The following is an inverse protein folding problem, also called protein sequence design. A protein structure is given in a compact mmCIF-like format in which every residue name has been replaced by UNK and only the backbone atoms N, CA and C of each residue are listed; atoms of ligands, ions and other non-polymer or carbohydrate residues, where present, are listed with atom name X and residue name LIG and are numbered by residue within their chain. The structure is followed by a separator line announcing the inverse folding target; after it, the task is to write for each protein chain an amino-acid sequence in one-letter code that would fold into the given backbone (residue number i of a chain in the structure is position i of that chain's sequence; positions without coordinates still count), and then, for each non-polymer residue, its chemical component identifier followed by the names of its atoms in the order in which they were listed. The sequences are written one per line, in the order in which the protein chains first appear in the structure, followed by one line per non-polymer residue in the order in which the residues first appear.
data_IF_228315536804
#
_entry.id   IF_228315536804
#
_cell.length_a   1.000
_cell.length_b   1.000
_cell.length_c   1.000
_cell.angle_alpha   90.00
_cell.angle_beta   90.00
_cell.angle_gamma   90.00
#
_symmetry.space_group_name_H-M   'P 1'
#
loop_
_entity.id
_entity.type
_entity.pdbx_description
1 polymer ?
#
# COMPACT_ATOMS: atom_id res chain seq x y z
N UNK A 1 24.97 32.10 -15.89
CA UNK A 1 25.64 31.14 -15.31
C UNK A 1 25.00 29.92 -14.53
N UNK A 2 23.94 29.88 -14.17
CA UNK A 2 23.33 29.28 -13.13
C UNK A 2 22.42 28.40 -13.31
N UNK A 3 22.46 27.70 -15.07
CA UNK A 3 21.38 26.93 -15.21
C UNK A 3 22.37 25.37 -15.39
N UNK A 4 23.94 25.14 -15.51
CA UNK A 4 24.42 24.04 -15.89
C UNK A 4 24.45 23.11 -14.40
N UNK A 5 24.34 23.71 -12.92
CA UNK A 5 24.15 22.37 -12.19
C UNK A 5 23.61 21.21 -11.83
N UNK A 6 22.03 22.25 -11.72
CA UNK A 6 21.04 21.27 -11.61
C UNK A 6 21.01 19.86 -12.88
N UNK A 7 21.46 20.23 -14.11
CA UNK A 7 21.26 18.92 -15.08
C UNK A 7 22.28 17.73 -14.74
N UNK A 8 23.53 18.48 -14.45
CA UNK A 8 24.25 17.21 -13.73
C UNK A 8 23.99 16.25 -12.75
N UNK A 9 23.09 17.57 -11.20
CA UNK A 9 22.86 16.33 -10.27
C UNK A 9 21.19 15.59 -10.95
N UNK A 10 20.62 15.87 -11.84
CA UNK A 10 19.94 15.16 -11.82
C UNK A 10 19.97 13.69 -12.72
N UNK A 11 21.34 13.98 -13.75
CA UNK A 11 22.11 12.43 -14.25
C UNK A 11 22.20 11.81 -13.46
N UNK A 12 23.19 12.29 -12.23
CA UNK A 12 24.04 11.34 -11.47
C UNK A 12 22.79 10.49 -10.72
N UNK A 13 21.91 11.40 -10.18
CA UNK A 13 20.74 10.77 -9.42
C UNK A 13 20.01 9.51 -10.23
N UNK A 14 19.87 9.97 -11.72
CA UNK A 14 19.50 8.41 -12.56
C UNK A 14 19.47 7.84 -12.85
N UNK A 15 21.30 7.98 -12.74
CA UNK A 15 22.16 6.97 -13.50
C UNK A 15 22.34 6.01 -11.89
N UNK A 16 22.49 6.43 -10.86
CA UNK A 16 22.26 5.69 -9.46
C UNK A 16 21.14 4.70 -9.52
N UNK A 17 20.13 5.26 -9.55
CA UNK A 17 18.63 4.88 -9.39
C UNK A 17 18.60 3.69 -10.35
N UNK A 18 19.22 4.43 -11.90
CA UNK A 18 19.01 2.99 -12.84
C UNK A 18 20.05 1.90 -12.28
N UNK A 19 21.14 1.88 -11.43
CA UNK A 19 21.59 0.84 -10.79
C UNK A 19 21.24 0.63 -9.75
N UNK A 20 20.20 1.40 -8.88
CA UNK A 20 19.39 0.37 -7.79
C UNK A 20 18.37 -0.42 -8.27
N UNK A 21 17.83 -0.13 -9.36
CA UNK A 21 16.67 -0.72 -10.37
C UNK A 21 17.30 -1.94 -10.53
N UNK A 22 18.57 -1.74 -11.37
CA UNK A 22 19.12 -2.76 -11.53
C UNK A 22 20.00 -4.22 -11.09
N UNK A 23 19.97 -3.64 -9.71
CA UNK A 23 19.78 -4.76 -8.36
C UNK A 23 18.56 -5.36 -7.98
N UNK A 24 17.47 -4.62 -7.72
CA UNK A 24 15.97 -5.27 -8.03
C UNK A 24 16.04 -5.97 -9.43
N UNK A 25 15.81 -7.20 -8.83
CA UNK A 25 15.35 -7.96 -9.88
C UNK A 25 14.35 -7.97 -10.90
N UNK A 26 14.03 -8.25 -12.06
CA UNK A 26 12.96 -8.11 -13.09
C UNK A 26 12.29 -8.25 -12.25
N UNK A 27 11.12 -7.03 -12.06
CA UNK A 27 9.81 -6.86 -11.17
C UNK A 27 8.71 -7.86 -11.76
N UNK A 28 8.26 -8.05 -10.88
CA UNK A 28 6.46 -8.98 -11.36
C UNK A 28 5.75 -8.27 -10.96
N UNK A 29 4.08 -8.90 -11.08
CA UNK A 29 3.26 -8.83 -10.90
C UNK A 29 2.70 -9.85 -9.89
N UNK A 30 2.41 -8.72 -8.08
CA UNK A 30 2.00 -9.37 -7.19
C UNK A 30 0.96 -10.69 -7.26
N UNK A 31 0.98 -11.98 -6.44
CA UNK A 31 0.17 -12.80 -7.03
C UNK A 31 -0.50 -12.47 -5.10
N UNK A 32 -1.80 -12.93 -5.27
CA UNK A 32 -3.01 -13.01 -4.01
C UNK A 32 -4.11 -14.21 -3.69
N UNK A 33 -3.91 -15.07 -2.84
CA UNK A 33 -4.57 -16.19 -2.97
C UNK A 33 -6.34 -15.63 -2.93
N UNK A 34 -6.79 -14.78 -2.83
CA UNK A 34 -8.03 -14.54 -2.71
C UNK A 34 -8.50 -13.46 -4.09
N UNK A 35 -7.81 -13.27 -4.80
CA UNK A 35 -7.68 -12.60 -5.87
C UNK A 35 -7.12 -13.99 -7.36
N UNK A 36 -6.80 -14.45 -7.23
CA UNK A 36 -5.41 -15.29 -8.29
C UNK A 36 -6.54 -16.91 -8.53
N UNK A 37 -7.99 -17.24 -8.51
CA UNK A 37 -8.74 -17.79 -8.91
C UNK A 37 -9.68 -18.26 -9.97
N UNK A 38 -10.60 -19.31 -9.96
CA UNK A 38 -11.35 -19.30 -11.23
C UNK A 38 -12.81 -18.64 -10.66
N UNK A 39 -13.02 -18.66 -9.26
CA UNK A 39 -14.21 -17.49 -8.78
C UNK A 39 -14.00 -16.58 -9.10
N UNK A 40 -13.10 -15.65 -8.65
CA UNK A 40 -12.78 -14.38 -9.18
C UNK A 40 -12.95 -14.00 -10.72
N UNK A 41 -12.32 -15.22 -11.69
CA UNK A 41 -12.25 -14.78 -12.30
C UNK A 41 -13.69 -14.69 -13.60
N UNK A 42 -14.69 -15.68 -12.96
CA UNK A 42 -15.95 -16.11 -13.50
C UNK A 42 -16.43 -14.84 -12.95
N UNK A 43 -16.61 -14.30 -11.39
CA UNK A 43 -17.11 -13.11 -11.09
C UNK A 43 -17.26 -11.86 -11.59
N UNK A 44 -15.89 -11.42 -12.04
CA UNK A 44 -15.10 -10.64 -13.13
C UNK A 44 -16.00 -10.73 -14.44
N UNK A 45 -16.14 -11.66 -14.66
CA UNK A 45 -16.87 -11.86 -16.31
C UNK A 45 -18.21 -11.18 -15.96
N UNK A 46 -19.03 -11.79 -15.14
CA UNK A 46 -20.32 -11.65 -14.81
C UNK A 46 -20.45 -9.54 -14.22
N UNK A 47 -19.41 -9.51 -13.73
CA UNK A 47 -19.19 -8.13 -13.72
C UNK A 47 -19.25 -7.13 -14.50
N UNK A 48 -18.38 -7.29 -15.66
CA UNK A 48 -17.88 -6.74 -16.85
C UNK A 48 -19.20 -6.76 -17.88
N UNK A 49 -20.51 -7.79 -17.98
CA UNK A 49 -21.17 -8.25 -18.44
C UNK A 49 -22.61 -7.01 -18.02
N UNK A 50 -22.67 -6.69 -16.30
CA UNK A 50 -23.15 -6.07 -15.53
C UNK A 50 -22.84 -4.63 -16.12
N UNK A 51 -21.77 -3.97 -15.88
CA UNK A 51 -21.43 -2.66 -16.37
C UNK A 51 -21.78 -2.36 -17.50
N UNK A 52 -22.21 -3.33 -18.84
CA UNK A 52 -22.57 -3.06 -19.70
C UNK A 52 -24.05 -2.55 -20.10
N UNK A 53 -24.64 -3.54 -19.02
CA UNK A 53 -26.22 -3.73 -19.39
C UNK A 53 -26.66 -2.44 -19.01
N UNK A 54 -28.18 -1.60 -19.84
CA UNK A 54 -28.66 -0.02 -19.87
C UNK A 54 -29.95 -0.75 -18.92
N UNK A 55 -30.47 -2.01 -18.50
CA UNK A 55 -31.18 -2.26 -17.85
C UNK A 55 -31.37 -2.72 -16.27
N UNK A 56 -31.79 -2.01 -15.13
CA UNK A 56 -31.54 -2.27 -13.93
C UNK A 56 -31.39 -3.38 -13.12
N UNK A 57 -32.74 -4.42 -13.93
CA UNK A 57 -32.70 -5.56 -12.67
C UNK A 57 -31.28 -7.07 -14.06
N UNK A 58 -30.86 -6.08 -15.21
CA UNK A 58 -30.08 -7.20 -15.76
C UNK A 58 -28.62 -6.52 -15.12
N UNK A 59 -28.08 -5.49 -14.48
CA UNK A 59 -27.46 -4.93 -14.16
C UNK A 59 -27.30 -5.99 -11.97
N UNK A 60 -28.48 -5.36 -11.56
CA UNK A 60 -28.94 -6.32 -10.71
C UNK A 60 -28.42 -8.21 -11.02
N UNK A 61 -29.20 -8.86 -11.48
CA UNK A 61 -28.91 -10.37 -11.75
C UNK A 61 -27.40 -10.52 -12.38
N UNK A 62 -26.50 -9.68 -12.76
CA UNK A 62 -25.03 -9.87 -12.92
C UNK A 62 -24.19 -9.50 -11.63
N UNK A 63 -24.71 -8.62 -10.74
CA UNK A 63 -24.01 -8.64 -9.09
C UNK A 63 -24.43 -9.74 -8.65
N UNK A 64 -25.42 -10.29 -8.46
CA UNK A 64 -25.73 -11.41 -7.71
C UNK A 64 -24.98 -12.75 -8.33
N UNK A 65 -24.80 -13.19 -9.83
CA UNK A 65 -23.81 -14.67 -10.63
C UNK A 65 -23.05 -13.64 -10.02
N UNK A 66 -22.14 -12.71 -9.65
CA UNK A 66 -21.02 -11.91 -9.07
C UNK A 66 -20.65 -12.99 -7.79
N UNK A 67 -21.95 -12.29 -6.66
CA UNK A 67 -21.92 -12.56 -5.43
C UNK A 67 -21.43 -14.38 -5.59
N UNK A 68 -22.39 -14.73 -5.96
CA UNK A 68 -22.71 -16.29 -6.08
C UNK A 68 -21.06 -17.01 -6.33
N UNK A 69 -20.49 -16.90 -7.43
CA UNK A 69 -19.47 -16.78 -7.96
C UNK A 69 -18.12 -16.79 -6.70
N UNK A 70 -18.02 -15.89 -6.48
CA UNK A 70 -17.12 -15.46 -5.17
C UNK A 70 -17.53 -16.02 -4.10
N UNK A 71 -18.73 -16.37 -3.38
CA UNK A 71 -19.54 -16.17 -2.14
C UNK A 71 -19.45 -15.29 -1.15
N UNK A 72 -20.66 -15.47 -0.63
CA UNK A 72 -20.80 -14.47 0.57
C UNK A 72 -19.88 -13.49 1.51
N UNK A 73 -18.92 -14.69 2.07
CA UNK A 73 -17.72 -14.21 3.00
C UNK A 73 -16.69 -13.64 2.05
N UNK A 74 -16.53 -13.57 0.82
CA UNK A 74 -15.56 -12.82 0.13
C UNK A 74 -15.45 -11.88 0.24
N UNK A 75 -14.72 -10.92 0.73
CA UNK A 75 -14.40 -9.24 0.88
C UNK A 75 -14.95 -8.29 -0.59
N UNK A 76 -15.18 -8.86 -1.66
CA UNK A 76 -15.22 -8.52 -3.00
C UNK A 76 -17.00 -8.78 -3.00
N UNK A 77 -17.63 -9.90 -2.50
CA UNK A 77 -19.20 -9.59 -2.39
C UNK A 77 -19.55 -8.94 -1.40
N UNK A 78 -18.75 -9.02 -0.33
CA UNK A 78 -19.30 -8.12 0.99
C UNK A 78 -19.53 -6.48 0.29
N UNK A 79 -18.56 -6.04 -0.67
CA UNK A 79 -18.12 -4.85 -1.45
C UNK A 79 -19.43 -4.15 -2.06
N UNK A 80 -20.02 -5.68 -3.37
CA UNK A 80 -21.12 -5.48 -4.12
C UNK A 80 -22.62 -5.37 -3.04
N UNK A 81 -22.82 -6.47 -1.70
CA UNK A 81 -23.70 -5.67 -1.00
C UNK A 81 -23.80 -5.35 -0.14
N UNK A 82 -23.18 -4.35 0.07
CA UNK A 82 -22.67 -3.35 1.26
C UNK A 82 -23.08 -1.97 0.14
N UNK A 83 -22.69 -2.39 -1.14
CA UNK A 83 -23.20 -0.90 -2.10
C UNK A 83 -24.76 -1.60 -2.55
N UNK A 84 -25.57 -1.86 -1.48
CA UNK A 84 -26.66 -1.55 -2.05
C UNK A 84 -27.75 -0.24 -2.21
N UNK A 85 -28.40 -0.49 -3.32
CA UNK A 85 -29.12 1.26 -3.46
C UNK A 85 -30.01 1.17 -2.90
N UNK A 86 -30.60 1.54 -1.65
CA UNK A 86 -31.92 2.45 -1.57
C UNK A 86 -32.51 2.79 -2.57
N UNK A 87 -33.49 1.81 -3.00
CA UNK A 87 -34.61 2.14 -4.23
C UNK A 87 -34.26 3.33 -5.52
N UNK A 88 -33.41 3.83 -5.40
CA UNK A 88 -33.28 5.44 -6.26
C UNK A 88 -31.94 5.70 -7.15
N UNK A 89 -30.89 4.96 -6.49
CA UNK A 89 -29.33 4.94 -6.91
C UNK A 89 -29.59 4.02 -8.50
N UNK A 90 -29.80 5.25 -9.12
CA UNK A 90 -29.53 4.99 -10.64
C UNK A 90 -28.32 3.62 -11.45
N UNK A 91 -28.71 3.33 -12.16
CA UNK A 91 -27.98 2.50 -13.24
C UNK A 91 -26.63 3.06 -13.08
N UNK A 92 -26.20 4.03 -12.90
CA UNK A 92 -24.70 4.61 -13.67
C UNK A 92 -23.56 4.23 -11.72
N UNK A 93 -24.45 4.75 -10.60
CA UNK A 93 -23.85 4.59 -9.38
C UNK A 93 -23.23 3.33 -9.53
N UNK A 94 -24.37 2.37 -9.76
CA UNK A 94 -24.37 0.59 -9.65
C UNK A 94 -22.72 -0.04 -10.46
N UNK A 95 -23.37 1.05 -11.18
CA UNK A 95 -21.64 0.86 -12.55
C UNK A 95 -20.52 1.21 -12.31
N UNK A 96 -20.36 2.57 -11.78
CA UNK A 96 -19.48 2.96 -11.00
C UNK A 96 -18.88 2.33 -9.64
N UNK A 97 -19.90 1.71 -9.18
CA UNK A 97 -19.44 0.52 -7.91
C UNK A 97 -18.65 -0.35 -8.70
N UNK A 98 -19.43 -1.57 -9.40
CA UNK A 98 -18.84 -2.77 -10.15
C UNK A 98 -17.34 -2.22 -10.68
N UNK A 99 -17.21 -1.07 -11.34
CA UNK A 99 -16.27 -1.11 -11.78
C UNK A 99 -15.05 -0.65 -10.95
N UNK A 100 -15.41 -0.11 -9.43
CA UNK A 100 -14.57 -0.39 -8.48
C UNK A 100 -14.24 -1.64 -8.09
N UNK A 101 -15.45 -2.10 -7.69
CA UNK A 101 -15.21 -3.47 -7.65
C UNK A 101 -14.12 -4.62 -8.78
N UNK A 102 -14.28 -4.54 -10.08
CA UNK A 102 -13.67 -5.16 -11.02
C UNK A 102 -12.16 -4.45 -10.51
N UNK A 103 -12.07 -3.59 -10.55
CA UNK A 103 -10.39 -3.07 -10.03
C UNK A 103 -9.84 -3.64 -9.11
N UNK A 104 -10.41 -3.73 -7.83
CA UNK A 104 -10.24 -4.06 -7.14
C UNK A 104 -9.48 -5.94 -7.30
N UNK A 105 -10.05 -6.58 -7.89
CA UNK A 105 -10.48 -7.88 -8.16
C UNK A 105 -9.32 -8.04 -9.19
N UNK A 106 -8.90 -7.22 -10.02
CA UNK A 106 -8.03 -7.53 -11.60
C UNK A 106 -6.54 -6.86 -11.06
N UNK A 107 -6.83 -5.98 -10.37
CA UNK A 107 -4.98 -5.43 -10.20
C UNK A 107 -4.29 -5.63 -9.31
N UNK A 108 -3.36 -5.95 -9.58
CA UNK A 108 -1.58 -6.10 -9.27
C UNK A 108 -0.59 -5.18 -9.48
N UNK A 109 -0.19 -5.20 -8.20
CA UNK A 109 0.90 -4.32 -7.92
C UNK A 109 2.10 -5.30 -8.86
N UNK A 110 2.60 -3.89 -9.13
CA UNK A 110 4.21 -4.13 -10.01
C UNK A 110 5.19 -3.96 -8.79
N UNK A 111 5.84 -5.75 -8.23
CA UNK A 111 6.64 -5.62 -7.29
C UNK A 111 8.41 -5.70 -7.98
N UNK A 112 8.69 -4.57 -7.56
CA UNK A 112 10.10 -4.59 -8.14
C UNK A 112 11.11 -5.07 -6.72
N UNK A 113 11.25 -5.32 -5.80
CA UNK A 113 11.41 -5.99 -4.64
C UNK A 113 10.64 -6.98 -3.88
N UNK A 114 11.13 -7.94 -3.50
CA UNK A 114 10.75 -9.07 -2.20
C UNK A 114 9.64 -7.84 -0.91
N UNK A 115 8.78 -8.75 -0.79
CA UNK A 115 8.57 -8.31 0.97
C UNK A 115 9.48 -9.05 1.83
N UNK A 116 9.57 -8.93 3.11
CA UNK A 116 9.97 -8.82 4.58
C UNK A 116 8.49 -10.54 4.13
N UNK A 117 9.66 -11.27 5.48
CA UNK A 117 9.95 -12.74 5.55
C UNK A 117 8.64 -12.74 6.27
N UNK A 118 7.36 -13.44 6.08
CA UNK A 118 6.67 -13.73 6.82
C UNK A 118 5.05 -12.37 6.83
N UNK A 119 5.41 -11.72 6.01
CA UNK A 119 4.46 -9.99 5.80
C UNK A 119 3.42 -10.52 5.39
N UNK A 120 2.05 -10.79 5.48
CA UNK A 120 0.81 -10.22 4.83
C UNK A 120 0.92 -10.10 3.72
N UNK A 121 -0.26 -10.87 2.41
CA UNK A 121 0.01 -10.26 1.34
C UNK A 121 -0.65 -8.44 1.43
N UNK A 122 -0.24 -7.78 0.20
CA UNK A 122 -1.01 -6.78 -0.23
C UNK A 122 -2.35 -6.54 -0.05
N UNK A 123 -2.92 -5.47 0.51
CA UNK A 123 -4.46 -5.17 0.84
C UNK A 123 -5.21 -5.04 -0.75
N UNK A 124 -5.83 -5.36 -1.01
CA UNK A 124 -6.60 -5.32 -2.48
C UNK A 124 -6.61 -3.81 -2.58
N UNK A 125 -6.84 -3.16 -3.90
CA UNK A 125 -6.90 -1.85 -3.58
C UNK A 125 -8.45 -1.60 -3.60
N UNK A 126 -9.07 -0.72 -3.13
CA UNK A 126 -10.47 -0.06 -2.29
C UNK A 126 -10.78 -1.11 -1.03
N UNK A 127 -9.67 -1.77 -0.64
CA UNK A 127 -10.46 -2.70 0.29
C UNK A 127 -9.82 -2.24 1.30
N UNK A 128 -10.26 -2.34 3.06
CA UNK A 128 -9.83 -2.24 3.77
C UNK A 128 -10.36 -3.39 4.72
N UNK A 129 -8.89 -3.54 5.44
CA UNK A 129 -9.18 -4.79 5.99
C UNK A 129 -7.82 -4.78 7.33
N UNK A 130 -8.08 -5.66 8.53
CA UNK A 130 -7.23 -5.64 9.34
C UNK A 130 -6.26 -6.56 9.21
N UNK A 131 -5.21 -6.38 9.11
CA UNK A 131 -4.31 -7.45 9.23
C UNK A 131 -2.93 -7.21 10.76
N UNK A 132 -2.32 -8.54 10.64
CA UNK A 132 -1.06 -8.32 11.93
C UNK A 132 -0.15 -8.26 11.04
N UNK A 133 0.55 -8.02 10.81
CA UNK A 133 2.20 -7.27 10.93
C UNK A 133 3.42 -8.02 11.63
N UNK A 134 4.35 -8.97 11.50
CA UNK A 134 5.07 -9.64 12.30
C UNK A 134 5.87 -9.10 12.73
N UNK A 135 6.30 -9.23 13.83
CA UNK A 135 7.55 -8.33 14.41
C UNK A 135 8.91 -8.85 13.27
N UNK A 136 8.96 -7.60 13.32
CA UNK A 136 10.80 -7.38 12.01
C UNK A 136 11.68 -6.05 12.42
N UNK A 137 12.35 -6.15 11.77
CA UNK A 137 13.76 -4.88 11.98
C UNK A 137 13.61 -4.16 10.62
N UNK A 138 14.31 -2.90 10.93
CA UNK A 138 14.12 -1.83 9.61
C UNK A 138 15.22 -0.54 9.98
N UNK A 139 15.92 -0.32 9.09
CA UNK A 139 16.70 0.66 9.47
C UNK A 139 16.02 2.08 8.93
N UNK A 140 15.89 2.73 10.49
CA UNK A 140 14.91 3.98 9.97
C UNK A 140 15.98 5.34 10.27
N UNK A 141 15.63 6.26 9.41
CA UNK A 141 15.68 7.97 9.28
C UNK A 141 15.14 9.20 9.55
N UNK A 142 15.24 9.99 10.16
CA UNK A 142 14.15 10.65 10.89
C UNK A 142 14.19 12.25 9.23
N UNK A 143 13.10 12.47 9.46
CA UNK A 143 12.54 13.38 8.23
C UNK A 143 12.40 14.71 8.80
N UNK A 144 12.93 16.03 8.34
CA UNK A 144 12.51 17.00 9.04
C UNK A 144 12.96 17.70 7.69
N UNK A 145 12.58 19.53 7.98
CA UNK A 145 13.28 20.49 6.91
C UNK A 145 14.55 20.62 6.16
N UNK A 146 15.36 19.71 7.11
CA UNK A 146 17.18 19.58 6.74
C UNK A 146 17.25 18.23 5.86
N UNK A 147 16.24 17.41 6.55
CA UNK A 147 16.70 15.63 6.10
C UNK A 147 15.26 15.62 4.78
N UNK A 148 15.10 15.90 4.16
CA UNK A 148 14.11 15.90 3.01
C UNK A 148 14.00 14.67 2.49
N UNK A 149 13.14 13.73 1.55
CA UNK A 149 12.63 12.38 1.49
C UNK A 149 13.90 11.83 0.34
N UNK A 150 14.40 12.28 -0.26
CA UNK A 150 16.04 11.93 -1.29
C UNK A 150 17.21 11.44 -0.33
N UNK A 151 17.56 13.09 0.40
CA UNK A 151 18.11 12.86 1.75
C UNK A 151 17.84 11.35 2.53
N UNK A 152 16.61 11.18 3.02
CA UNK A 152 16.57 10.16 3.99
C UNK A 152 16.67 8.67 2.78
N UNK A 153 16.19 8.55 2.33
CA UNK A 153 16.39 7.91 0.78
C UNK A 153 17.83 7.24 0.83
N UNK A 154 18.27 8.24 0.43
CA UNK A 154 19.99 8.08 -0.01
C UNK A 154 20.80 7.62 1.02
N UNK A 155 20.49 8.25 2.51
CA UNK A 155 21.37 7.41 3.88
C UNK A 155 20.96 6.48 3.92
N UNK A 156 19.72 5.50 4.04
CA UNK A 156 19.09 4.71 4.09
C UNK A 156 19.87 3.49 2.89
N UNK A 157 19.97 3.76 1.77
CA UNK A 157 20.52 3.22 0.89
C UNK A 157 22.07 2.59 0.66
N UNK A 158 22.56 3.97 1.22
CA UNK A 158 24.04 3.78 1.76
C UNK A 158 24.26 3.08 3.11
N UNK A 159 23.52 2.56 3.96
CA UNK A 159 23.17 1.93 4.61
C UNK A 159 23.21 0.67 4.17
N UNK A 160 22.11 0.25 3.66
CA UNK A 160 21.73 -1.32 2.88
C UNK A 160 22.98 -1.75 2.42
N UNK A 161 23.72 -0.83 1.16
CA UNK A 161 25.06 -1.55 0.45
C UNK A 161 25.86 -1.55 1.50
N UNK A 162 26.68 -0.86 2.23
CA UNK A 162 27.57 -0.79 3.07
C UNK A 162 27.55 -2.31 3.68
N UNK A 163 25.82 -2.53 4.06
CA UNK A 163 25.31 -3.57 5.17
C UNK A 163 25.70 -5.38 4.34
N UNK A 164 25.71 -4.94 3.25
CA UNK A 164 25.23 -6.18 2.26
C UNK A 164 24.09 -6.79 1.80
N UNK A 165 22.56 -5.84 2.79
CA UNK A 165 21.25 -5.92 3.10
C UNK A 165 20.33 -5.76 1.70
N UNK A 166 20.05 -6.67 1.22
CA UNK A 166 18.83 -6.85 0.05
C UNK A 166 17.92 -5.43 0.28
N UNK A 167 17.62 -4.89 -0.42
CA UNK A 167 16.15 -4.01 -0.41
C UNK A 167 14.90 -4.56 -0.47
N UNK A 168 14.08 -4.54 0.28
CA UNK A 168 12.46 -5.01 0.14
C UNK A 168 11.64 -3.71 -0.07
N UNK A 169 10.69 -4.65 -0.39
CA UNK A 169 9.40 -3.32 -0.73
C UNK A 169 8.34 -3.96 0.56
N UNK A 170 7.52 -3.48 1.31
CA UNK A 170 7.62 -2.02 0.92
C UNK A 170 8.55 -0.59 1.59
N UNK A 171 8.67 0.45 1.74
CA UNK A 171 9.45 1.51 2.07
C UNK A 171 8.03 2.50 2.75
N UNK A 172 8.62 2.43 4.24
CA UNK A 172 7.98 3.22 5.31
C UNK A 172 7.98 4.20 5.61
N UNK A 173 6.93 5.39 5.30
CA UNK A 173 7.05 6.35 5.68
C UNK A 173 5.78 6.35 6.71
N UNK A 174 6.29 7.22 8.24
CA UNK A 174 5.95 7.56 9.48
C UNK A 174 5.41 8.58 9.60
N UNK A 175 4.56 9.22 9.62
CA UNK A 175 3.80 10.40 10.05
C UNK A 175 4.23 10.83 11.80
N UNK A 176 4.77 12.07 11.84
CA UNK A 176 4.35 12.23 13.49
C UNK A 176 3.49 12.00 14.04
N UNK A 177 2.30 11.99 13.79
CA UNK A 177 0.62 11.30 14.51
C UNK A 177 -0.15 10.78 13.40
N UNK A 178 -1.15 10.40 14.04
CA UNK A 178 -2.09 9.45 13.25
C UNK A 178 -3.18 10.69 12.39
N UNK A 179 -3.14 11.91 12.66
CA UNK A 179 -3.38 12.89 11.44
C UNK A 179 -2.95 13.03 10.33
N UNK A 180 -3.68 13.38 9.50
CA UNK A 180 -3.69 13.52 8.22
C UNK A 180 -2.50 15.19 7.83
N UNK A 181 -2.48 16.23 8.81
CA UNK A 181 -1.95 16.98 8.51
C UNK A 181 -0.63 17.01 9.24
N UNK A 182 -0.16 16.13 9.63
CA UNK A 182 0.87 16.00 11.03
C UNK A 182 1.96 15.38 9.46
N UNK A 183 3.09 15.93 9.43
CA UNK A 183 4.14 15.75 8.54
C UNK A 183 4.79 14.42 8.79
N UNK A 184 5.42 14.27 7.04
CA UNK A 184 5.99 12.75 7.32
C UNK A 184 7.48 12.79 8.65
N UNK A 185 7.62 11.62 9.91
CA UNK A 185 8.68 12.17 10.28
C UNK A 185 9.79 11.49 9.95
N UNK A 186 9.69 10.20 9.31
CA UNK A 186 10.86 9.59 9.26
C UNK A 186 10.48 8.48 7.89
N UNK A 187 11.61 7.80 7.50
CA UNK A 187 11.64 6.81 5.96
C UNK A 187 12.59 5.68 6.88
N UNK A 188 11.96 4.27 6.39
CA UNK A 188 12.79 2.94 6.75
C UNK A 188 12.53 2.11 5.55
N UNK A 189 13.78 1.33 5.72
CA UNK A 189 13.74 0.32 4.70
C UNK A 189 14.06 -0.87 5.76
N UNK A 190 12.64 -1.90 5.52
CA UNK A 190 12.58 -2.97 6.15
C UNK A 190 13.31 -4.32 5.63
N UNK A 191 13.66 -5.11 6.55
CA UNK A 191 14.82 -6.24 6.09
C UNK A 191 14.31 -7.54 5.71
N UNK A 192 14.73 -8.20 4.99
CA UNK A 192 13.86 -9.62 4.79
C UNK A 192 13.62 -10.39 5.58
N UNK A 193 14.46 -10.16 6.95
CA UNK A 193 14.25 -10.75 8.07
C UNK A 193 15.35 -10.28 9.12
N UNK A 194 14.44 -10.38 10.68
CA UNK A 194 14.77 -9.73 11.74
C UNK A 194 16.61 -10.22 12.32
N UNK A 195 16.64 -11.62 11.50
CA UNK A 195 18.16 -11.77 11.40
C UNK A 195 19.62 -10.99 11.42
N UNK A 196 19.13 -10.13 10.37
CA UNK A 196 20.18 -9.26 9.68
C UNK A 196 20.60 -7.94 10.49
N UNK A 197 21.69 -8.08 10.09
CA UNK A 197 22.30 -6.82 10.66
C UNK A 197 22.24 -6.56 12.12
N UNK A 198 22.90 -5.26 12.83
CA UNK A 198 22.93 -5.13 14.29
C UNK A 198 22.09 -4.27 15.12
N UNK A 199 21.22 -4.14 15.65
CA UNK A 199 20.90 -2.92 16.35
C UNK A 199 21.16 -1.70 16.41
N UNK A 200 21.09 -0.31 16.61
CA UNK A 200 21.49 1.35 17.38
C UNK A 200 21.84 1.81 15.80
N UNK A 201 22.61 2.50 16.12
CA UNK A 201 22.57 3.72 15.47
C UNK A 201 24.11 3.13 14.29
N UNK A 202 23.99 3.29 13.10
CA UNK A 202 24.99 3.53 12.05
C UNK A 202 26.01 3.97 12.19
N UNK A 203 27.04 3.51 12.58
CA UNK A 203 28.37 3.70 12.46
C UNK A 203 29.20 4.94 11.70
N UNK A 204 28.68 4.35 10.21
CA UNK A 204 29.25 5.41 9.11
C UNK A 204 27.65 6.39 8.81
N UNK A 205 27.06 6.32 9.60
CA UNK A 205 25.91 7.77 9.17
C UNK A 205 24.76 7.71 10.30
N UNK A 206 25.33 8.59 11.35
CA UNK A 206 24.29 8.69 12.41
C UNK A 206 23.18 9.27 12.11
N UNK A 207 22.36 9.46 11.33
CA UNK A 207 20.96 9.43 10.68
C UNK A 207 20.24 8.48 10.97
N UNK A 208 20.84 7.29 10.67
CA UNK A 208 20.55 6.23 10.20
C UNK A 208 20.73 5.28 11.54
N UNK A 209 19.16 4.86 11.88
CA UNK A 209 19.30 3.72 12.94
C UNK A 209 18.75 2.42 12.73
N UNK A 210 18.75 1.05 13.52
CA UNK A 210 18.11 -0.13 13.22
C UNK A 210 17.63 0.05 14.31
N UNK A 211 16.27 -0.86 13.90
CA UNK A 211 15.62 -0.92 15.25
C UNK A 211 14.68 -2.16 15.08
N UNK A 212 14.06 -2.81 16.30
CA UNK A 212 13.33 -4.07 16.22
C UNK A 212 11.82 -3.07 16.29
N UNK A 213 10.87 -3.61 15.52
CA UNK A 213 9.37 -3.08 15.52
C UNK A 213 8.89 -4.85 16.12
N UNK A 214 7.97 -4.70 17.16
CA UNK A 214 7.47 -5.75 17.62
C UNK A 214 5.97 -5.51 16.55
N UNK A 215 5.71 -7.24 16.59
CA UNK A 215 4.19 -7.42 16.18
C UNK A 215 3.38 -6.58 16.38
N UNK A 216 2.36 -6.25 15.26
CA UNK A 216 1.41 -5.16 15.47
C UNK A 216 -0.11 -5.40 14.42
N UNK A 217 -0.98 -5.10 14.78
CA UNK A 217 -2.46 -4.71 14.33
C UNK A 217 -2.01 -3.59 13.58
N UNK A 218 -2.48 -3.62 12.01
CA UNK A 218 -3.03 -2.90 11.64
C UNK A 218 -4.07 -2.56 10.53
N UNK A 219 -4.53 -1.43 10.39
CA UNK A 219 -5.76 -1.70 9.43
C UNK A 219 -4.98 -1.03 8.35
N UNK A 220 -5.38 -1.29 7.30
CA UNK A 220 -4.57 -1.38 6.10
C UNK A 220 -5.78 -1.11 4.77
N UNK A 221 -5.67 -0.05 3.79
CA UNK A 221 -6.51 0.42 2.48
C UNK A 221 -5.30 0.19 1.41
N UNK A 222 -5.72 -0.60 0.46
CA UNK A 222 -4.61 -0.64 -0.76
C UNK A 222 -5.24 0.36 -1.68
N UNK A 223 -4.05 1.42 -2.06
CA UNK A 223 -4.24 2.48 -3.30
C UNK A 223 -3.19 2.26 -4.62
N UNK A 224 -4.05 2.46 -5.75
CA UNK A 224 -3.64 2.23 -6.91
C UNK A 224 -3.14 3.65 -7.24
N UNK A 225 -1.78 3.56 -7.62
CA UNK A 225 -1.21 4.99 -8.03
C UNK A 225 0.46 5.47 -7.11
N UNK A 226 0.60 6.46 -6.78
CA UNK A 226 1.64 6.94 -6.09
C UNK A 226 1.14 7.82 -4.88
N UNK A 227 1.66 7.71 -3.69
CA UNK A 227 1.40 8.36 -3.07
C UNK A 227 1.33 9.97 -2.95
N UNK A 228 0.40 10.28 -3.22
CA UNK A 228 0.12 12.02 -3.14
C UNK A 228 -0.63 12.06 -1.90
N UNK A 229 -0.59 13.71 -2.19
CA UNK A 229 -1.43 14.31 -0.86
C UNK A 229 -2.82 14.24 -0.85
N UNK A 230 -3.14 14.36 -2.26
CA UNK A 230 -5.09 13.59 -2.21
C UNK A 230 -5.21 12.50 -2.45
N UNK A 231 -4.59 11.59 -2.74
CA UNK A 231 -4.38 10.08 -2.81
C UNK A 231 -4.39 9.62 -1.07
N UNK A 232 -3.61 10.29 -0.51
CA UNK A 232 -3.02 9.83 0.90
C UNK A 232 -4.34 10.34 1.21
N UNK A 233 -5.05 11.32 1.41
CA UNK A 233 -5.98 12.33 2.23
C UNK A 233 -7.03 10.99 2.05
N UNK A 234 -7.41 10.94 0.43
CA UNK A 234 -9.12 10.25 0.49
C UNK A 234 -8.62 9.24 1.32
N UNK A 235 -7.79 7.95 0.93
CA UNK A 235 -7.18 6.54 1.84
C UNK A 235 -7.47 7.09 3.24
N UNK A 236 -6.82 7.77 3.95
CA UNK A 236 -7.05 8.21 5.53
C UNK A 236 -8.43 8.30 5.66
N UNK A 237 -8.87 9.16 5.04
CA UNK A 237 -11.08 9.31 5.33
C UNK A 237 -11.56 8.21 5.57
N UNK A 238 -10.91 7.00 4.48
CA UNK A 238 -11.40 5.92 4.15
C UNK A 238 -11.40 4.71 5.40
N UNK A 239 -9.92 4.81 5.78
CA UNK A 239 -9.74 4.51 6.89
C UNK A 239 -10.28 4.65 8.27
N UNK A 240 -10.60 6.55 8.57
CA UNK A 240 -10.84 7.09 9.67
C UNK A 240 -12.95 6.45 9.82
N UNK A 241 -13.15 6.73 8.68
CA UNK A 241 -14.57 6.65 8.42
C UNK A 241 -15.15 4.86 9.17
N UNK A 242 -14.22 4.02 8.51
CA UNK A 242 -14.41 2.79 8.77
C UNK A 242 -14.19 2.43 10.33
N UNK A 243 -12.97 3.13 10.79
CA UNK A 243 -12.65 2.91 12.29
C UNK A 243 -14.16 3.47 13.25
N UNK A 244 -14.58 4.61 12.98
CA UNK A 244 -15.23 5.17 13.37
C UNK A 244 -16.84 3.93 13.85
N UNK A 245 -17.03 3.26 12.38
CA UNK A 245 -17.79 1.89 12.75
C UNK A 245 -17.54 1.10 14.15
N UNK A 246 -16.41 1.04 14.24
CA UNK A 246 -15.40 -0.31 14.89
C UNK A 246 -14.98 -0.12 16.31
N UNK A 247 -15.08 1.73 16.59
CA UNK A 247 -14.68 2.08 17.65
C UNK A 247 -15.03 1.45 19.32
N UNK A 248 -16.02 0.49 19.44
CA UNK A 248 -16.25 -0.65 20.55
C UNK A 248 -15.01 -1.62 20.72
N UNK A 249 -14.77 -1.97 19.60
CA UNK A 249 -13.27 -2.86 19.33
C UNK A 249 -12.61 -2.67 18.97
N UNK A 250 -12.02 -1.19 18.45
CA UNK A 250 -10.17 -0.91 17.97
C UNK A 250 -10.19 0.60 18.08
N UNK A 251 -8.81 0.73 18.55
CA UNK A 251 -8.45 2.10 18.70
C UNK A 251 -7.31 1.97 18.15
N UNK A 252 -6.90 3.21 17.83
CA UNK A 252 -5.77 3.84 17.20
C UNK A 252 -4.52 3.61 17.81
N UNK A 253 -3.65 3.18 18.03
CA UNK A 253 -1.82 3.09 18.77
C UNK A 253 -1.32 3.59 17.73
N UNK A 254 -0.87 3.95 16.81
CA UNK A 254 0.38 4.98 15.99
C UNK A 254 0.33 5.34 15.19
N UNK A 255 1.43 6.11 14.66
CA UNK A 255 1.63 7.18 13.59
C UNK A 255 0.86 6.41 12.45
N UNK A 256 0.10 7.35 11.66
CA UNK A 256 -0.55 6.62 10.30
C UNK A 256 1.10 6.70 9.17
N UNK A 257 1.21 5.65 8.62
CA UNK A 257 1.84 5.11 7.47
C UNK A 257 1.68 4.94 6.39
N UNK A 258 2.50 5.29 5.42
CA UNK A 258 2.21 5.10 4.11
C UNK A 258 3.41 3.64 3.43
N UNK A 259 3.31 2.91 3.19
CA UNK A 259 3.84 1.75 2.76
C UNK A 259 3.67 1.66 1.16
N UNK A 260 4.79 2.48 0.74
CA UNK A 260 4.88 1.70 -0.70
C UNK A 260 6.15 1.00 -1.16
N UNK A 261 5.47 0.35 -2.28
CA UNK A 261 5.84 -0.42 -2.98
C UNK A 261 6.72 -0.35 -4.24
N UNK A 262 6.60 0.52 -4.37
CA UNK A 262 7.20 1.32 -5.79
C UNK A 262 8.16 2.30 -5.76
N UNK A 263 9.28 2.43 -6.95
CA UNK A 263 10.56 3.33 -7.02
C UNK A 263 9.69 4.70 -7.95
N UNK A 264 9.94 5.40 -7.60
CA UNK A 264 9.62 6.64 -8.42
C UNK A 264 9.17 6.71 -10.08
N UNK A 265 9.80 5.56 -10.38
CA UNK A 265 10.42 5.40 -12.08
C UNK A 265 9.07 4.43 -12.52
N UNK A 266 8.38 3.69 -11.74
CA UNK A 266 6.87 3.44 -12.20
C UNK A 266 5.67 3.73 -12.52
N UNK A 267 5.25 3.64 -13.59
CA UNK A 267 4.19 4.66 -14.30
C UNK A 267 2.91 4.25 -13.05
N UNK A 268 2.25 5.73 -12.55
CA UNK A 268 1.07 5.55 -11.60
C UNK A 268 0.64 4.92 -11.85
N UNK A 269 -0.15 4.20 -13.49
CA UNK A 269 -1.52 3.08 -13.16
C UNK A 269 -0.66 1.47 -13.14
N UNK A 270 0.86 1.87 -12.76
CA UNK A 270 1.23 0.17 -12.18
C UNK A 270 1.47 0.26 -10.55
N UNK A 271 1.84 1.49 -10.31
CA UNK A 271 2.42 2.12 -9.00
C UNK A 271 1.11 1.64 -7.80
N UNK A 272 1.88 1.19 -6.94
CA UNK A 272 1.32 0.75 -5.84
C UNK A 272 1.53 1.07 -4.29
N UNK A 273 0.66 1.80 -3.52
CA UNK A 273 0.96 1.96 -1.70
C UNK A 273 -0.24 1.00 -0.68
N UNK A 274 -0.10 0.95 0.17
CA UNK A 274 -0.98 1.01 1.15
C UNK A 274 -0.89 1.92 2.43
N UNK A 275 -2.07 2.27 3.23
CA UNK A 275 -1.87 3.04 3.99
C UNK A 275 -2.89 2.75 5.17
N UNK A 276 -1.22 2.85 6.67
CA UNK A 276 -1.75 1.78 7.69
C UNK A 276 -1.98 2.93 8.73
N UNK A 277 -2.92 2.34 10.15
CA UNK A 277 -2.81 2.85 10.13
C UNK A 277 -2.38 1.57 12.13
N UNK A 278 -1.60 1.89 12.93
CA UNK A 278 -1.75 0.80 14.00
C UNK A 278 -2.93 1.17 14.91
N UNK A 279 -3.37 -0.06 15.41
CA UNK A 279 -4.38 -0.75 16.12
C UNK A 279 -3.91 -1.40 17.27
N UNK A 280 -5.01 -1.32 18.47
CA UNK A 280 -5.24 -2.03 19.82
C UNK A 280 -6.87 -2.41 19.77
N UNK A 281 -6.96 -3.63 20.13
CA UNK A 281 -7.55 -4.00 20.58
C UNK A 281 -8.59 -3.87 21.95
N UNK A 282 -9.83 -3.57 21.67
CA UNK A 282 -10.20 -3.26 23.37
C UNK A 282 -10.34 -4.52 23.88
N UNK A 283 -10.20 -4.47 25.16
CA UNK A 283 -9.84 -6.12 26.38
C UNK A 283 -11.46 -5.79 27.12
#
# INVERSE_FOLDING_TARGET
MLKMSAILVVVSAAALLLWAVSTLGAGELAKHPNLDNAAVESAVQHLRTAKQASDLDAVRAGIARAVKALGEKHFAAQMLTSARPESDAGIERLQKDIGRVIETLTFRPWMEADVPMRFPDFTPVHHIEVKTLPAYRMARTSMDAKNRQNSAFWSLFGHIKRNNIAMTAPVQMDHSSSDLKAPVASMAFLYSNSGLGSRGADSSDRNVTVVDIPEQLVVSIGVRGKPTTQSVELAHRKLREWLKQRNKELTTAGPLRTMGYNSPFIPSNRAFFELHIPLTRHQ
#
